data_IF_662377436140
#
_entry.id   IF_662377436140
#
_cell.length_a   1.000
_cell.length_b   1.000
_cell.length_c   1.000
_cell.angle_alpha   90.00
_cell.angle_beta   90.00
_cell.angle_gamma   90.00
#
_symmetry.space_group_name_H-M   'P 1'
#
loop_
_entity.id
_entity.type
_entity.pdbx_description
1 polymer ?
#
# COMPACT_ATOMS: atom_id res chain seq x y z
N UNK A 1 32.63 58.15 -51.11
CA UNK A 1 31.75 58.77 -50.03
C UNK A 1 31.48 57.30 -49.29
N UNK A 2 31.54 57.35 -47.72
CA UNK A 2 31.08 56.48 -46.92
C UNK A 2 29.67 55.10 -47.35
N UNK A 3 29.51 54.10 -46.77
CA UNK A 3 28.83 53.91 -46.00
C UNK A 3 28.70 52.25 -45.57
N UNK A 4 29.16 52.23 -44.39
CA UNK A 4 28.84 50.54 -43.29
C UNK A 4 27.70 50.36 -43.03
N UNK A 5 27.81 48.71 -43.66
CA UNK A 5 26.95 47.86 -43.38
C UNK A 5 27.27 46.99 -42.37
N UNK A 6 26.39 47.91 -41.09
CA UNK A 6 26.62 47.02 -39.90
C UNK A 6 26.18 45.66 -39.65
N UNK A 7 27.33 44.54 -39.52
CA UNK A 7 26.69 43.24 -39.27
C UNK A 7 25.69 43.50 -37.51
N UNK A 8 24.62 42.98 -37.62
CA UNK A 8 23.81 42.73 -36.27
C UNK A 8 24.40 41.59 -36.11
N UNK A 9 25.21 41.53 -34.93
CA UNK A 9 25.45 40.43 -33.86
C UNK A 9 23.96 39.91 -33.21
N UNK A 10 24.11 38.39 -33.05
CA UNK A 10 22.83 37.53 -32.44
C UNK A 10 23.34 37.95 -31.24
N UNK A 11 22.22 37.83 -29.98
CA UNK A 11 22.69 37.62 -28.48
C UNK A 11 22.77 36.17 -28.40
N UNK A 12 24.07 36.03 -27.80
CA UNK A 12 24.50 34.56 -27.17
C UNK A 12 23.21 33.75 -26.56
N UNK A 13 22.42 32.62 -26.84
CA UNK A 13 21.75 32.32 -26.35
C UNK A 13 22.52 31.45 -25.06
N UNK A 14 22.09 32.19 -23.89
CA UNK A 14 22.55 31.46 -22.25
C UNK A 14 21.50 30.18 -21.94
N UNK A 15 22.25 29.26 -21.94
CA UNK A 15 22.06 27.95 -21.44
C UNK A 15 21.32 27.96 -20.32
N UNK A 16 19.89 27.82 -20.14
CA UNK A 16 19.04 27.63 -19.00
C UNK A 16 19.74 26.44 -18.33
N UNK A 17 20.32 26.62 -17.49
CA UNK A 17 20.52 25.89 -16.22
C UNK A 17 19.20 24.94 -15.72
N UNK A 18 18.64 24.09 -15.97
CA UNK A 18 17.84 23.44 -15.06
C UNK A 18 18.09 23.00 -13.85
N UNK A 19 17.58 23.76 -12.94
CA UNK A 19 17.70 23.36 -11.73
C UNK A 19 16.85 21.90 -11.19
N UNK A 20 17.67 21.36 -11.37
CA UNK A 20 16.95 19.88 -10.76
C UNK A 20 16.73 19.71 -9.80
N UNK A 21 15.61 20.34 -8.86
CA UNK A 21 15.30 20.60 -7.40
C UNK A 21 15.43 18.90 -6.68
N UNK A 22 15.90 18.57 -6.07
CA UNK A 22 15.78 17.38 -5.45
C UNK A 22 14.57 17.55 -4.87
N UNK A 23 13.78 16.43 -5.46
CA UNK A 23 12.39 16.39 -4.59
C UNK A 23 12.48 16.38 -3.25
N UNK A 24 11.97 17.39 -2.70
CA UNK A 24 11.90 17.77 -0.98
C UNK A 24 11.29 16.20 -0.44
N UNK A 25 12.11 15.42 0.52
CA UNK A 25 11.59 14.37 1.36
C UNK A 25 10.56 14.76 1.99
N UNK A 26 9.28 14.62 1.17
CA UNK A 26 7.68 14.94 2.30
C UNK A 26 7.90 13.99 3.01
N UNK A 27 7.66 14.41 4.53
CA UNK A 27 7.78 13.12 5.51
C UNK A 27 6.14 13.41 5.66
N UNK A 28 5.53 12.01 5.56
CA UNK A 28 4.08 11.55 5.71
C UNK A 28 3.37 11.79 6.94
N UNK A 29 2.68 12.89 6.99
CA UNK A 29 1.65 12.55 8.76
C UNK A 29 0.84 11.57 8.60
N UNK A 30 0.54 10.80 7.82
CA UNK A 30 -0.17 9.76 8.31
C UNK A 30 0.71 9.21 9.00
N UNK A 31 0.23 8.22 10.09
CA UNK A 31 0.87 7.12 11.22
C UNK A 31 0.20 5.46 10.46
N UNK A 32 1.00 5.33 9.62
CA UNK A 32 0.31 3.79 9.36
C UNK A 32 1.71 3.46 8.96
N UNK A 33 1.80 1.97 8.72
CA UNK A 33 2.43 1.19 8.29
C UNK A 33 2.10 0.55 7.25
N UNK A 34 2.68 0.27 6.04
CA UNK A 34 2.23 -0.86 4.96
C UNK A 34 3.38 -1.52 4.57
N UNK A 35 2.70 -2.96 4.61
CA UNK A 35 3.75 -4.22 4.63
C UNK A 35 3.18 -4.49 2.83
N UNK A 36 3.98 -4.68 2.31
CA UNK A 36 3.87 -5.77 1.07
C UNK A 36 4.17 -7.45 1.49
N UNK A 37 3.38 -8.54 1.54
CA UNK A 37 3.53 -9.51 1.23
C UNK A 37 4.18 -10.24 0.10
N UNK A 38 4.73 -11.12 0.67
CA UNK A 38 4.56 -12.62 -0.74
C UNK A 38 3.75 -13.84 -0.17
N UNK A 39 3.79 -14.72 -0.66
CA UNK A 39 2.78 -15.92 -0.65
C UNK A 39 3.49 -16.89 -1.10
N UNK A 40 3.99 -17.93 -0.12
CA UNK A 40 4.49 -18.82 -0.59
C UNK A 40 3.73 -19.89 -0.90
N UNK A 41 4.33 -21.08 -2.36
CA UNK A 41 3.41 -22.16 -2.03
C UNK A 41 2.59 -22.89 -1.24
N UNK A 42 3.05 -22.94 -0.22
CA UNK A 42 2.91 -24.07 1.05
C UNK A 42 1.85 -23.52 2.25
N UNK A 43 0.76 -22.56 1.63
CA UNK A 43 -0.17 -22.11 2.18
C UNK A 43 -1.69 -23.74 2.51
N UNK A 44 -1.51 -24.11 4.01
CA UNK A 44 -2.58 -25.11 3.95
C UNK A 44 -2.87 -24.21 4.93
N UNK A 45 -4.29 -23.79 4.24
CA UNK A 45 -5.30 -22.86 4.53
C UNK A 45 -6.08 -23.73 6.35
N UNK A 46 -5.85 -24.99 6.23
CA UNK A 46 -6.54 -25.72 7.22
C UNK A 46 -5.88 -25.71 8.67
N UNK A 47 -4.60 -25.38 8.63
CA UNK A 47 -3.89 -25.97 9.65
C UNK A 47 -3.37 -24.13 10.28
N UNK A 48 -3.82 -23.17 9.58
CA UNK A 48 -3.74 -22.14 9.93
C UNK A 48 -4.90 -21.73 11.03
N UNK A 49 -5.83 -22.11 10.35
CA UNK A 49 -7.23 -21.66 10.90
C UNK A 49 -8.00 -21.74 12.05
N UNK A 50 -6.70 -22.81 13.00
CA UNK A 50 -6.79 -22.74 14.34
C UNK A 50 -5.58 -21.59 14.84
N UNK A 51 -4.72 -21.38 14.67
CA UNK A 51 -3.78 -20.52 15.03
C UNK A 51 -4.54 -18.98 15.28
N UNK A 52 -3.98 -18.12 16.19
CA UNK A 52 -4.11 -16.82 16.61
C UNK A 52 -3.68 -15.67 15.33
N UNK A 53 -2.44 -16.50 14.53
CA UNK A 53 -1.91 -15.86 14.00
C UNK A 53 -1.52 -16.21 12.94
N UNK A 54 -1.04 -15.90 11.95
CA UNK A 54 -0.52 -16.26 10.53
C UNK A 54 0.61 -15.90 10.26
N UNK A 55 1.50 -16.33 9.81
CA UNK A 55 2.87 -16.10 9.48
C UNK A 55 2.80 -15.54 7.75
N UNK A 56 3.11 -14.49 7.60
CA UNK A 56 3.43 -14.25 6.30
C UNK A 56 4.83 -13.38 5.89
N UNK A 57 5.12 -13.82 4.92
CA UNK A 57 6.25 -13.16 4.06
C UNK A 57 6.30 -11.73 3.77
N UNK A 58 7.19 -10.91 4.10
CA UNK A 58 7.09 -9.50 4.50
C UNK A 58 8.16 -9.20 3.29
N UNK A 59 7.95 -8.70 2.04
CA UNK A 59 9.05 -8.15 1.60
C UNK A 59 9.07 -6.32 1.41
N UNK A 60 8.58 -5.79 1.56
CA UNK A 60 9.01 -4.64 2.04
C UNK A 60 7.92 -3.58 2.71
N UNK A 61 8.43 -3.25 3.59
CA UNK A 61 7.62 -2.15 4.55
C UNK A 61 7.89 -0.56 4.63
N UNK A 62 6.46 0.14 4.12
CA UNK A 62 6.74 1.44 4.18
C UNK A 62 7.41 1.97 2.59
N UNK A 63 7.00 0.58 1.56
CA UNK A 63 8.23 1.12 0.12
C UNK A 63 9.99 0.74 0.57
N UNK A 64 10.74 0.79 1.72
CA UNK A 64 11.71 -0.11 1.88
C UNK A 64 11.86 -1.46 1.84
N UNK A 65 12.66 -2.28 0.96
CA UNK A 65 12.50 -3.59 1.10
C UNK A 65 13.89 -4.08 2.11
N UNK A 66 12.87 -4.98 2.55
CA UNK A 66 13.17 -5.61 4.06
C UNK A 66 14.02 -7.07 3.73
N UNK A 67 13.26 -7.53 2.57
CA UNK A 67 14.19 -9.00 2.46
C UNK A 67 14.62 -9.23 1.19
N UNK A 68 15.36 -9.72 1.01
CA UNK A 68 16.32 -10.07 -0.67
C UNK A 68 15.81 -11.27 -1.02
N UNK A 69 15.67 -11.45 -2.31
CA UNK A 69 15.00 -12.08 -2.91
C UNK A 69 15.91 -13.70 -3.26
N UNK A 70 17.41 -13.49 -2.54
CA UNK A 70 17.92 -14.86 -2.86
C UNK A 70 18.10 -15.84 -1.55
N UNK A 71 17.21 -15.22 -0.27
CA UNK A 71 17.40 -16.23 1.07
C UNK A 71 16.12 -16.60 1.83
N UNK A 72 16.39 -16.89 2.64
CA UNK A 72 15.34 -17.29 3.60
C UNK A 72 14.26 -16.27 3.64
N UNK A 73 13.35 -17.00 3.87
CA UNK A 73 11.94 -15.55 3.85
C UNK A 73 11.85 -15.18 5.39
N UNK A 74 11.66 -14.23 5.98
CA UNK A 74 11.52 -13.98 7.47
C UNK A 74 10.00 -13.94 7.21
N UNK A 75 9.34 -14.44 8.47
CA UNK A 75 7.63 -13.90 8.26
C UNK A 75 7.71 -12.47 9.25
N UNK A 76 6.35 -12.33 9.13
CA UNK A 76 5.60 -11.32 9.95
C UNK A 76 4.46 -12.47 10.61
N UNK A 77 3.89 -11.90 11.93
CA UNK A 77 2.71 -12.85 12.24
C UNK A 77 1.65 -11.72 12.13
N UNK A 78 0.72 -11.93 11.63
CA UNK A 78 -0.82 -11.37 11.43
C UNK A 78 -1.73 -11.95 11.99
N UNK A 79 -2.79 -10.99 12.71
CA UNK A 79 -3.85 -11.49 13.09
C UNK A 79 -5.06 -12.33 12.20
N UNK A 80 -5.49 -13.55 12.56
CA UNK A 80 -6.22 -14.29 12.14
C UNK A 80 -7.51 -14.02 12.45
N UNK A 81 -8.59 -13.95 11.65
CA UNK A 81 -8.38 -14.89 9.98
C UNK A 81 -8.45 -14.17 8.68
N UNK A 82 -8.01 -12.77 8.97
CA UNK A 82 -8.17 -11.67 7.94
C UNK A 82 -6.76 -12.50 6.88
N UNK A 83 -5.70 -12.78 7.54
CA UNK A 83 -4.27 -13.20 6.94
C UNK A 83 -4.38 -15.04 6.15
N UNK A 84 -5.25 -15.77 7.07
CA UNK A 84 -4.99 -16.99 6.31
C UNK A 84 -6.20 -16.54 5.46
N UNK A 85 -7.06 -15.51 5.00
CA UNK A 85 -8.20 -15.58 3.99
C UNK A 85 -7.32 -15.06 2.92
N UNK A 86 -6.94 -14.15 3.29
CA UNK A 86 -5.91 -13.35 2.12
C UNK A 86 -4.80 -14.47 1.52
N UNK A 87 -4.35 -15.09 1.89
CA UNK A 87 -3.39 -16.31 2.02
C UNK A 87 -4.38 -17.27 0.31
N UNK A 88 -5.21 -17.88 1.53
CA UNK A 88 -6.36 -18.66 0.36
C UNK A 88 -7.20 -18.33 -0.41
N UNK A 89 -7.43 -17.13 -0.49
CA UNK A 89 -7.89 -16.40 -2.03
C UNK A 89 -7.18 -15.66 -2.82
N UNK A 90 -5.79 -15.63 -2.66
CA UNK A 90 -4.90 -14.76 -3.09
C UNK A 90 -5.49 -14.66 -4.81
N UNK A 91 -5.06 -15.66 -5.54
CA UNK A 91 -5.60 -15.12 -6.76
C UNK A 91 -6.65 -14.48 -7.16
N UNK A 92 -7.83 -14.78 -6.49
CA UNK A 92 -9.14 -13.92 -6.59
C UNK A 92 -8.64 -12.83 -6.22
N UNK A 93 -8.03 -12.33 -5.48
CA UNK A 93 -7.47 -10.79 -4.88
C UNK A 93 -6.87 -9.92 -6.11
N UNK A 94 -5.84 -11.33 -6.51
CA UNK A 94 -4.60 -10.29 -7.41
C UNK A 94 -5.77 -10.05 -8.90
N UNK A 95 -6.47 -10.76 -9.37
CA UNK A 95 -7.89 -10.68 -10.27
C UNK A 95 -8.40 -9.37 -10.33
N UNK A 96 -8.96 -9.26 -8.76
CA UNK A 96 -9.61 -8.15 -8.84
C UNK A 96 -9.25 -6.93 -8.17
N UNK A 97 -8.12 -6.79 -7.60
CA UNK A 97 -7.47 -5.36 -6.89
C UNK A 97 -6.63 -5.09 -7.47
N UNK A 98 -5.68 -6.50 -8.62
CA UNK A 98 -4.28 -6.00 -8.95
C UNK A 98 -3.11 -6.74 -8.15
N UNK A 99 -2.24 -6.68 -8.35
CA UNK A 99 -1.27 -7.79 -7.62
C UNK A 99 -0.47 -6.23 -6.53
N UNK A 100 -0.36 -5.46 -6.27
CA UNK A 100 -0.34 -4.35 -5.85
C UNK A 100 -0.74 -4.15 -4.15
N UNK A 101 -2.05 -4.25 -4.78
CA UNK A 101 -3.35 -4.14 -3.81
C UNK A 101 -3.61 -5.09 -2.78
N UNK A 102 -3.51 -6.50 -3.84
CA UNK A 102 -3.84 -7.86 -3.53
C UNK A 102 -2.84 -8.16 -2.24
N UNK A 103 -1.12 -8.06 -2.56
CA UNK A 103 -0.77 -8.18 -1.41
C UNK A 103 -0.53 -7.17 -0.98
N UNK A 104 -0.91 -6.09 -0.25
CA UNK A 104 -0.83 -5.06 0.70
C UNK A 104 -1.73 -5.36 2.14
N UNK A 105 -1.02 -5.37 3.11
CA UNK A 105 -1.60 -4.85 4.50
C UNK A 105 -1.49 -3.90 5.11
N UNK A 106 -2.05 -2.64 5.20
CA UNK A 106 -1.86 -1.46 5.72
C UNK A 106 -2.35 -1.35 7.43
N UNK A 107 -1.15 -1.01 8.53
CA UNK A 107 -1.58 -1.05 9.13
C UNK A 107 -1.80 0.85 10.01
N UNK A 108 -2.74 0.76 10.69
CA UNK A 108 -3.34 2.35 11.21
C UNK A 108 -2.90 2.08 12.47
N UNK A 109 -2.14 3.65 13.23
CA UNK A 109 -1.45 3.33 14.03
C UNK A 109 -1.91 4.56 14.97
N UNK A 110 -2.09 4.58 16.65
CA UNK A 110 -3.10 5.63 17.16
C UNK A 110 -2.10 6.74 17.35
N UNK A 111 -2.90 8.09 17.60
CA UNK A 111 -2.12 9.28 17.04
C UNK A 111 -1.28 9.52 18.09
N UNK A 112 -1.42 9.09 19.25
CA UNK A 112 -1.32 8.82 20.62
C UNK A 112 0.30 8.42 21.01
N UNK A 113 -0.42 6.95 20.68
CA UNK A 113 0.68 5.79 21.33
C UNK A 113 1.77 4.99 20.76
N UNK A 114 1.33 5.19 19.45
CA UNK A 114 1.50 4.73 17.76
C UNK A 114 1.59 3.34 17.95
N UNK A 115 0.20 2.26 18.86
CA UNK A 115 0.35 1.12 18.89
C UNK A 115 -0.55 0.91 17.44
N UNK A 116 -0.93 -0.29 16.73
CA UNK A 116 -1.78 -0.86 16.26
C UNK A 116 -3.39 -0.51 16.38
N UNK A 117 -3.78 -0.21 16.17
CA UNK A 117 -5.73 0.37 15.93
C UNK A 117 -6.63 -0.73 15.17
N UNK A 118 -6.06 -0.17 13.44
CA UNK A 118 -6.58 -1.13 12.59
C UNK A 118 -5.57 -1.50 11.50
N UNK A 119 -5.99 -2.84 11.26
CA UNK A 119 -5.53 -3.39 9.80
C UNK A 119 -6.30 -3.77 9.10
N UNK A 120 -5.42 -2.66 7.91
CA UNK A 120 -6.78 -2.93 6.32
C UNK A 120 -6.04 -4.20 5.23
N UNK A 121 -6.48 -5.39 4.87
CA UNK A 121 -6.26 -6.20 4.30
C UNK A 121 -6.65 -5.97 2.83
N UNK A 122 -6.75 -6.49 1.59
CA UNK A 122 -7.04 -6.43 0.70
C UNK A 122 -8.52 -6.58 0.70
N UNK A 123 -9.59 -7.44 1.41
CA UNK A 123 -11.03 -7.63 1.40
C UNK A 123 -11.52 -7.17 2.88
N UNK A 124 -10.63 -7.43 3.78
CA UNK A 124 -11.19 -7.25 5.27
C UNK A 124 -10.39 -6.02 5.64
N UNK A 125 -11.06 -5.46 7.29
CA UNK A 125 -10.68 -4.75 8.71
C UNK A 125 -10.60 -5.76 9.23
N UNK A 126 -9.47 -5.86 10.07
CA UNK A 126 -9.34 -5.98 11.82
C UNK A 126 -9.27 -5.07 12.39
N UNK A 127 -9.81 -4.78 13.50
CA UNK A 127 -10.09 -3.90 14.54
C UNK A 127 -9.14 -4.66 15.77
N UNK A 128 -8.06 -4.20 16.40
CA UNK A 128 -7.46 -4.50 17.23
C UNK A 128 -8.64 -4.37 18.76
N UNK A 129 -8.17 -5.13 19.99
CA UNK A 129 -8.83 -5.30 21.01
C UNK A 129 -8.66 -4.09 21.89
N UNK A 130 -9.85 -3.32 22.08
CA UNK A 130 -9.71 -2.30 22.99
C UNK A 130 -10.01 -1.10 21.65
N UNK A 131 -10.24 -1.15 21.00
CA UNK A 131 -10.80 -0.50 19.66
C UNK A 131 -12.15 -0.40 19.40
N UNK A 132 -12.46 -1.15 19.58
CA UNK A 132 -13.64 -1.66 18.95
C UNK A 132 -15.44 -0.89 18.16
N UNK A 133 -15.40 -0.02 19.30
CA UNK A 133 -16.47 1.02 19.16
C UNK A 133 -15.85 2.27 18.92
N UNK A 134 -14.39 2.41 18.65
CA UNK A 134 -14.12 4.04 19.03
C UNK A 134 -12.56 4.41 18.10
N UNK A 135 -12.24 3.04 17.11
CA UNK A 135 -11.08 3.22 16.50
C UNK A 135 -10.60 4.25 15.49
N UNK A 136 -11.86 4.99 15.09
CA UNK A 136 -11.56 6.24 13.85
C UNK A 136 -10.94 7.17 15.13
N UNK A 137 -11.47 7.43 16.03
CA UNK A 137 -11.26 8.76 16.93
C UNK A 137 -9.39 8.73 17.78
N UNK A 138 -9.19 7.01 17.93
CA UNK A 138 -7.71 7.19 17.90
C UNK A 138 -6.73 7.87 16.67
N UNK A 139 -7.35 7.37 15.51
CA UNK A 139 -6.37 7.94 14.51
C UNK A 139 -6.53 9.79 14.22
N UNK A 140 -5.42 10.12 13.71
CA UNK A 140 -5.33 11.53 12.98
C UNK A 140 -5.81 11.85 12.20
N UNK A 141 -6.38 13.04 11.68
CA UNK A 141 -7.06 13.80 10.59
C UNK A 141 -6.50 12.63 9.39
N UNK A 142 -5.25 13.10 9.17
CA UNK A 142 -4.44 12.66 7.76
C UNK A 142 -4.55 11.47 7.91
N UNK A 143 -4.71 10.14 8.65
CA UNK A 143 -4.82 8.54 8.61
C UNK A 143 -6.00 8.18 8.62
N UNK A 144 -7.31 8.71 9.32
CA UNK A 144 -8.44 8.93 8.83
C UNK A 144 -8.98 9.21 7.68
N UNK A 145 -8.61 9.85 6.76
CA UNK A 145 -8.97 9.67 5.33
C UNK A 145 -7.94 9.20 4.35
N UNK A 146 -6.98 8.68 4.84
CA UNK A 146 -6.06 7.83 3.98
C UNK A 146 -6.94 6.63 4.02
N UNK A 147 -7.48 5.83 5.60
CA UNK A 147 -7.95 5.07 5.53
C UNK A 147 -9.10 4.60 4.62
N UNK A 148 -10.79 5.65 4.57
CA UNK A 148 -11.55 5.89 4.32
C UNK A 148 -11.06 5.62 2.31
N UNK A 149 -10.18 6.37 2.38
CA UNK A 149 -9.68 6.27 0.76
C UNK A 149 -9.57 4.98 0.56
N UNK A 150 -8.54 4.40 1.14
CA UNK A 150 -8.15 3.04 0.94
C UNK A 150 -9.34 1.80 1.00
N UNK A 151 -10.56 1.74 1.61
CA UNK A 151 -11.64 0.77 1.66
C UNK A 151 -12.70 1.32 0.73
N UNK A 152 -12.63 2.58 0.56
CA UNK A 152 -13.38 3.32 -0.73
C UNK A 152 -12.86 2.42 -2.04
N UNK A 153 -11.63 2.35 -1.80
CA UNK A 153 -10.89 2.15 -3.46
C UNK A 153 -11.20 0.29 -3.59
N UNK A 154 -10.61 0.14 -2.10
CA UNK A 154 -10.66 -1.42 -2.46
C UNK A 154 -12.39 -2.22 -3.00
N UNK A 155 -13.63 -1.64 -2.12
CA UNK A 155 -14.80 -1.63 -2.42
C UNK A 155 -15.00 -1.79 -3.52
N UNK A 156 -14.83 -0.49 -4.49
CA UNK A 156 -14.97 -0.47 -5.90
C UNK A 156 -14.11 -0.92 -7.17
N UNK A 157 -13.13 -1.80 -6.65
CA UNK A 157 -12.33 -2.40 -7.15
C UNK A 157 -13.05 -4.10 -7.14
N UNK A 158 -13.80 -4.52 -5.93
CA UNK A 158 -14.05 -5.49 -5.91
C UNK A 158 -15.99 -5.71 -6.57
N UNK A 159 -15.99 -4.63 -6.21
CA UNK A 159 -17.66 -4.35 -6.84
C UNK A 159 -17.65 -4.47 -8.84
N UNK A 160 -16.33 -3.77 -8.87
CA UNK A 160 -16.35 -3.73 -10.70
C UNK A 160 -15.95 -5.70 -11.23
N UNK A 161 -15.09 -5.75 -10.40
CA UNK A 161 -15.09 -7.53 -10.23
C UNK A 161 -16.55 -8.41 -10.24
N UNK A 162 -16.97 -7.98 -9.31
CA UNK A 162 -17.68 -9.15 -9.35
C UNK A 162 -19.35 -8.94 -10.28
N UNK A 163 -19.03 -7.40 -11.08
CA UNK A 163 -20.27 -6.98 -11.96
C UNK A 163 -19.90 -7.59 -12.87
N UNK A 164 -18.30 -8.21 -13.37
CA UNK A 164 -17.79 -8.24 -14.58
C UNK A 164 -17.88 -9.70 -14.69
N UNK A 165 -17.75 -10.87 -13.75
CA UNK A 165 -18.05 -12.23 -13.47
C UNK A 165 -19.63 -12.45 -13.99
N UNK A 166 -20.69 -11.60 -13.63
CA UNK A 166 -21.79 -11.80 -13.36
C UNK A 166 -22.00 -11.47 -15.04
N UNK A 167 -21.58 -10.95 -15.29
CA UNK A 167 -21.96 -10.06 -16.93
C UNK A 167 -21.10 -11.54 -18.27
N UNK A 168 -20.27 -12.33 -17.68
CA UNK A 168 -19.30 -13.52 -18.42
C UNK A 168 -20.45 -14.89 -18.06
N UNK A 169 -21.48 -14.79 -16.79
CA UNK A 169 -21.79 -16.02 -16.71
C UNK A 169 -23.68 -15.84 -17.70
N UNK A 170 -23.82 -15.22 -18.05
CA UNK A 170 -24.75 -15.15 -19.40
C UNK A 170 -24.66 -15.55 -20.37
#
# INVERSE_FOLDING_TARGET
>A
MHLFGKKKTQPVATPIVATTSIPENHVSKKKKNTYTITFSTFFDATLFSMCKNTPLGVVSLNGQQIQNNSGWISCTEFPNPCATRMATIQHLLAEALGTKISTQIIEYLDKATGKPVVQLYPDSVHIFDGYEENYMSHLNHATRRDLEKQIALRERLINEFIAKQKQNQK
#
